data_IF_347139195258
#
_entry.id   IF_347139195258
#
_cell.length_a   1.000
_cell.length_b   1.000
_cell.length_c   1.000
_cell.angle_alpha   90.00
_cell.angle_beta   90.00
_cell.angle_gamma   90.00
#
_symmetry.space_group_name_H-M   'P 1'
#
loop_
_entity.id
_entity.type
_entity.pdbx_description
1 polymer ?
#
# COMPACT_ATOMS: atom_id res chain seq x y z
N UNK A 1 29.27 16.98 -9.41
CA UNK A 1 28.57 16.11 -9.55
C UNK A 1 27.22 16.38 -8.73
N UNK A 2 27.11 17.15 -8.08
CA UNK A 2 25.94 17.90 -7.77
C UNK A 2 25.25 18.92 -8.76
N UNK A 3 26.05 19.47 -9.10
CA UNK A 3 25.45 21.00 -10.16
C UNK A 3 24.85 20.45 -11.14
N UNK A 4 25.57 18.76 -11.99
CA UNK A 4 24.50 18.51 -13.11
C UNK A 4 23.29 17.83 -13.26
N UNK A 5 23.24 16.89 -11.37
CA UNK A 5 21.95 16.11 -11.12
C UNK A 5 20.47 17.39 -11.03
N UNK A 6 20.80 18.52 -10.08
CA UNK A 6 19.91 19.64 -10.34
C UNK A 6 19.78 20.52 -11.56
N UNK A 7 20.74 20.33 -12.81
CA UNK A 7 20.10 20.80 -13.76
C UNK A 7 19.11 19.47 -15.01
N UNK A 8 19.62 18.23 -14.47
CA UNK A 8 18.92 17.18 -15.10
C UNK A 8 17.42 16.85 -14.19
N UNK A 9 17.72 17.49 -12.80
CA UNK A 9 16.11 16.94 -12.18
C UNK A 9 16.81 16.21 -11.20
N UNK A 10 17.49 14.89 -11.46
CA UNK A 10 17.83 13.79 -11.06
C UNK A 10 18.43 14.01 -9.25
N UNK A 11 18.54 15.21 -8.86
CA UNK A 11 18.46 15.02 -7.61
C UNK A 11 16.43 14.60 -6.57
N UNK A 12 15.89 15.21 -7.27
CA UNK A 12 14.42 14.57 -6.85
C UNK A 12 14.34 13.41 -7.09
N UNK A 13 14.61 12.22 -7.30
CA UNK A 13 14.79 10.68 -7.30
C UNK A 13 16.41 10.05 -6.44
N UNK A 14 17.63 11.10 -6.47
CA UNK A 14 17.93 10.54 -5.37
C UNK A 14 18.41 10.54 -4.00
N UNK A 15 17.45 12.26 -3.88
CA UNK A 15 17.39 12.52 -2.19
C UNK A 15 16.13 12.36 -2.35
N UNK A 16 15.52 11.59 -1.79
CA UNK A 16 13.90 11.29 -0.77
C UNK A 16 13.89 12.70 -0.44
N UNK A 17 12.79 13.44 -1.30
CA UNK A 17 11.98 14.64 -0.70
C UNK A 17 10.61 14.13 0.50
N UNK A 18 10.82 14.77 1.63
CA UNK A 18 9.92 14.53 2.38
C UNK A 18 9.07 15.32 2.39
N UNK A 19 7.61 14.56 1.01
CA UNK A 19 6.40 14.92 0.56
C UNK A 19 5.63 13.89 1.29
N UNK A 20 4.36 14.57 1.38
CA UNK A 20 3.22 13.69 1.98
C UNK A 20 2.98 12.57 1.74
N UNK A 21 3.19 12.36 0.09
CA UNK A 21 2.97 11.28 -0.55
C UNK A 21 4.24 10.09 -0.10
N UNK A 22 5.34 10.61 -0.16
CA UNK A 22 6.53 10.11 0.69
C UNK A 22 6.49 9.18 2.18
N UNK A 23 6.32 10.23 3.13
CA UNK A 23 5.89 9.66 4.06
C UNK A 23 4.45 8.63 4.33
N UNK A 24 3.13 8.66 3.64
CA UNK A 24 2.32 8.06 3.48
C UNK A 24 2.55 6.38 2.90
N UNK A 25 3.62 6.61 1.62
CA UNK A 25 4.17 5.35 1.22
C UNK A 25 5.57 4.60 2.05
N UNK A 26 6.26 5.63 2.94
CA UNK A 26 6.81 4.84 4.01
C UNK A 26 6.16 4.14 5.18
N UNK A 27 4.94 5.21 5.50
CA UNK A 27 3.76 4.52 6.41
C UNK A 27 3.39 3.13 5.65
N UNK A 28 2.70 3.71 4.56
CA UNK A 28 2.38 1.97 3.75
C UNK A 28 3.54 0.53 4.17
N UNK A 29 4.49 1.32 3.37
CA UNK A 29 5.85 -0.36 3.17
C UNK A 29 6.29 -0.66 4.66
N UNK A 30 6.16 -0.13 5.68
CA UNK A 30 6.02 -0.52 6.91
C UNK A 30 4.98 -1.35 7.79
N UNK A 31 3.75 -1.04 7.03
CA UNK A 31 2.59 -1.80 7.62
C UNK A 31 2.30 -3.20 7.26
N UNK A 32 3.27 -2.72 5.72
CA UNK A 32 2.80 -4.25 4.75
C UNK A 32 4.41 -4.69 5.18
N UNK A 33 5.54 -4.56 6.22
CA UNK A 33 6.28 -5.46 6.17
C UNK A 33 7.26 -5.54 4.51
N UNK A 34 6.96 -4.77 4.08
CA UNK A 34 7.60 -4.78 2.65
C UNK A 34 9.16 -3.76 2.77
N UNK A 35 9.04 -2.62 3.81
CA UNK A 35 10.36 -2.01 4.08
C UNK A 35 11.39 -2.02 3.44
N UNK A 36 11.25 -1.52 1.42
CA UNK A 36 12.04 -1.17 0.89
C UNK A 36 13.39 -0.20 1.29
N UNK A 37 12.97 0.64 2.25
CA UNK A 37 14.22 1.51 2.90
C UNK A 37 14.76 2.96 2.45
N UNK A 38 13.90 3.12 1.40
CA UNK A 38 14.14 4.15 0.27
C UNK A 38 14.23 5.59 1.08
N UNK A 39 13.32 5.45 1.84
CA UNK A 39 13.00 6.97 2.57
C UNK A 39 12.62 6.40 3.64
N UNK A 40 13.59 6.48 5.00
CA UNK A 40 13.83 6.33 6.15
C UNK A 40 13.74 7.72 7.22
N UNK A 41 13.47 7.16 8.31
CA UNK A 41 13.13 8.74 8.99
C UNK A 41 14.84 8.22 10.27
N UNK A 42 15.31 9.24 9.62
CA UNK A 42 16.51 9.42 9.84
C UNK A 42 17.02 9.55 11.67
N UNK A 43 15.75 10.20 12.55
CA UNK A 43 15.72 10.28 13.34
C UNK A 43 15.37 9.86 14.71
N UNK A 44 15.73 9.38 15.61
CA UNK A 44 15.23 8.70 17.28
C UNK A 44 13.64 8.54 16.86
N UNK A 45 13.63 9.65 17.31
CA UNK A 45 12.21 9.83 17.45
C UNK A 45 10.56 9.53 16.27
N UNK A 46 11.41 9.95 14.66
CA UNK A 46 10.65 9.29 14.18
C UNK A 46 10.46 7.88 13.93
N UNK A 47 11.74 6.96 14.10
CA UNK A 47 11.65 5.73 13.60
C UNK A 47 10.57 4.82 15.50
N UNK A 48 10.66 5.55 16.33
CA UNK A 48 9.70 5.30 17.27
C UNK A 48 8.47 5.30 17.22
N UNK A 49 7.83 6.90 16.63
CA UNK A 49 6.41 7.29 16.36
C UNK A 49 6.27 6.28 14.81
N UNK A 50 6.95 5.83 14.00
CA UNK A 50 6.52 5.17 12.93
C UNK A 50 6.39 3.66 13.25
N UNK A 51 7.43 3.20 14.27
CA UNK A 51 7.13 1.64 15.43
C UNK A 51 5.72 1.82 15.96
N UNK A 52 5.26 2.79 16.46
CA UNK A 52 3.87 2.76 17.26
C UNK A 52 2.79 2.72 16.49
N UNK A 53 3.23 3.56 15.02
CA UNK A 53 2.35 3.46 14.16
C UNK A 53 1.94 2.39 14.00
N UNK A 54 2.92 1.70 13.35
CA UNK A 54 2.95 0.01 12.73
C UNK A 54 1.64 -0.76 13.46
N UNK A 55 2.43 -0.72 15.14
CA UNK A 55 1.72 -1.37 15.78
C UNK A 55 -0.19 -1.70 15.96
N UNK A 56 -0.51 -0.53 15.49
CA UNK A 56 -1.81 -0.50 15.63
C UNK A 56 -2.10 -0.35 13.80
N UNK A 57 -1.62 -0.09 13.20
CA UNK A 57 -1.65 0.39 12.08
C UNK A 57 -2.14 -0.97 10.73
N UNK A 58 -1.40 -2.14 11.37
CA UNK A 58 -1.00 -3.40 10.84
C UNK A 58 -2.64 -3.86 11.14
N UNK A 59 -3.53 -4.37 12.54
CA UNK A 59 -4.49 -4.83 13.05
C UNK A 59 -5.39 -4.20 12.14
N UNK A 60 -5.36 -2.63 12.35
CA UNK A 60 -6.72 -1.57 11.37
C UNK A 60 -6.73 -2.57 9.81
N UNK A 61 -5.44 -2.52 9.27
CA UNK A 61 -5.21 -2.60 7.75
C UNK A 61 -5.37 -4.04 7.60
N UNK A 62 -5.37 -4.55 8.43
CA UNK A 62 -5.80 -6.18 8.43
C UNK A 62 -7.57 -6.62 8.25
N UNK A 63 -8.05 -5.55 9.49
CA UNK A 63 -9.63 -5.80 9.75
C UNK A 63 -10.16 -5.23 8.68
N UNK A 64 -9.68 -4.70 7.51
CA UNK A 64 -10.30 -3.59 6.71
C UNK A 64 -10.19 -4.29 5.75
N UNK A 65 -8.53 -5.17 5.64
CA UNK A 65 -8.41 -6.28 4.53
C UNK A 65 -9.34 -7.49 4.08
N UNK A 66 -9.70 -7.90 5.40
CA UNK A 66 -10.59 -8.77 5.68
C UNK A 66 -12.17 -8.58 5.17
N UNK A 67 -12.55 -7.57 5.68
CA UNK A 67 -13.85 -6.64 5.02
C UNK A 67 -13.81 -6.62 3.55
N UNK A 68 -13.36 -6.10 3.30
CA UNK A 68 -12.81 -5.85 1.81
C UNK A 68 -12.83 -7.49 0.95
N UNK A 69 -12.01 -8.39 1.27
CA UNK A 69 -11.64 -9.40 0.94
C UNK A 69 -13.38 -10.33 1.05
N UNK A 70 -14.08 -10.35 1.83
CA UNK A 70 -15.45 -10.96 2.07
C UNK A 70 -16.26 -10.11 0.92
N UNK A 71 -16.21 -8.45 1.08
CA UNK A 71 -17.07 -7.79 -0.39
C UNK A 71 -16.37 -8.45 -1.61
N UNK A 72 -15.19 -8.51 -2.31
CA UNK A 72 -14.64 -9.45 -3.19
C UNK A 72 -15.56 -10.61 -2.86
N UNK A 73 -15.32 -11.72 -2.34
CA UNK A 73 -15.65 -13.01 -2.82
C UNK A 73 -16.86 -12.95 -3.09
N UNK A 74 -18.22 -12.36 -1.91
CA UNK A 74 -19.52 -12.24 -2.51
C UNK A 74 -19.35 -11.74 -4.14
N UNK A 75 -19.33 -10.40 -4.12
CA UNK A 75 -19.32 -9.92 -5.50
C UNK A 75 -18.78 -10.97 -6.38
N UNK A 76 -17.79 -11.72 -6.54
CA UNK A 76 -17.50 -13.18 -7.43
C UNK A 76 -18.32 -13.74 -7.27
N UNK A 77 -18.85 -14.47 -6.06
CA UNK A 77 -19.95 -15.71 -5.75
C UNK A 77 -21.47 -14.88 -6.70
N UNK A 78 -21.82 -14.15 -6.65
CA UNK A 78 -22.74 -12.98 -7.25
C UNK A 78 -22.73 -13.02 -8.90
N UNK A 79 -21.17 -12.60 -9.60
CA UNK A 79 -20.82 -12.83 -10.81
C UNK A 79 -21.10 -14.47 -11.37
N UNK A 80 -20.78 -15.36 -10.17
CA UNK A 80 -20.41 -16.91 -10.75
C UNK A 80 -21.74 -17.67 -10.63
N UNK A 81 -22.88 -16.86 -9.61
CA UNK A 81 -24.04 -17.23 -9.83
C UNK A 81 -24.97 -16.91 -11.03
N UNK A 82 -24.56 -15.47 -11.50
CA UNK A 82 -25.11 -15.15 -12.49
C UNK A 82 -24.75 -15.92 -13.66
N UNK A 83 -23.50 -16.34 -14.13
CA UNK A 83 -22.93 -16.86 -15.33
C UNK A 83 -23.80 -18.53 -15.29
N UNK A 84 -23.35 -18.65 -14.17
CA UNK A 84 -23.66 -20.59 -14.19
C UNK A 84 -25.31 -20.48 -14.39
N UNK A 85 -25.86 -19.71 -14.19
CA UNK A 85 -27.83 -19.17 -13.96
C UNK A 85 -27.91 -19.61 -15.99
N UNK A 86 -26.79 -18.38 -16.76
CA UNK A 86 -27.18 -18.52 -18.35
C UNK A 86 -26.79 -19.55 -19.21
N UNK A 87 -25.63 -20.52 -18.06
CA UNK A 87 -24.68 -21.42 -18.62
C UNK A 87 -26.23 -22.60 -18.56
N UNK A 88 -26.65 -23.19 -17.94
CA UNK A 88 -27.75 -23.70 -17.43
C UNK A 88 -28.95 -23.84 -18.37
N UNK A 89 -29.35 -22.68 -19.18
CA UNK A 89 -30.33 -21.53 -20.13
C UNK A 89 -30.09 -22.10 -21.36
N UNK A 90 -28.90 -22.39 -21.96
CA UNK A 90 -28.58 -22.80 -23.10
C UNK A 90 -28.13 -24.11 -22.93
N UNK A 91 -28.15 -24.65 -22.29
CA UNK A 91 -27.65 -26.39 -22.14
C UNK A 91 -29.56 -26.89 -21.96
N UNK A 92 -30.77 -26.63 -22.21
CA UNK A 92 -31.42 -27.44 -22.37
C UNK A 92 -32.61 -26.48 -23.22
#
# INVERSE_FOLDING_TARGET
>A
MSDYNIAVGLDNVLTPIWTFWNAMFLAVTTYTTIGYGNITAKTKLGKLAAMVYAVIGIPLVLMILHKLGRFFLLALEHVWDFLMRDLKFCAY
#
